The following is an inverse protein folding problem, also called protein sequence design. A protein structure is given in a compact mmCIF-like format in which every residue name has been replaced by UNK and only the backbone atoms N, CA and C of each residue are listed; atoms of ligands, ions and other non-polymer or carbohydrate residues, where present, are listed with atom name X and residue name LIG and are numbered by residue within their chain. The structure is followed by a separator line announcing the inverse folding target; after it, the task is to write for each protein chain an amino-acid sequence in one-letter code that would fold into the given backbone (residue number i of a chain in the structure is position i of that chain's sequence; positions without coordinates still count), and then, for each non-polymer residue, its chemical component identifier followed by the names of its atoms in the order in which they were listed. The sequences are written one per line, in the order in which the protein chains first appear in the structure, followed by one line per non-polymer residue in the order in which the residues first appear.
data_IF_739354635187
#
_entry.id   IF_739354635187
#
_cell.length_a   1.000
_cell.length_b   1.000
_cell.length_c   1.000
_cell.angle_alpha   90.00
_cell.angle_beta   90.00
_cell.angle_gamma   90.00
#
_symmetry.space_group_name_H-M   'P 1'
#
loop_
_entity.id
_entity.type
_entity.pdbx_description
1 polymer ?
#
# COMPACT_ATOMS: atom_id res chain seq x y z
N UNK A 1 7.85 -16.34 -3.28
CA UNK A 1 6.63 -14.73 -3.99
C UNK A 1 5.69 -15.55 -3.76
N UNK A 2 4.47 -14.71 -3.55
CA UNK A 2 2.84 -15.37 -3.70
C UNK A 2 2.76 -15.52 -4.98
N UNK A 3 3.22 -15.12 -5.81
CA UNK A 3 2.41 -15.26 -7.08
C UNK A 3 3.52 -16.08 -8.06
N UNK A 4 3.67 -17.26 -7.77
CA UNK A 4 4.47 -18.28 -8.59
C UNK A 4 3.58 -18.81 -9.56
N UNK A 5 4.08 -18.39 -10.65
CA UNK A 5 3.41 -18.54 -11.80
C UNK A 5 3.23 -16.96 -13.09
N UNK A 6 3.60 -15.94 -13.00
CA UNK A 6 3.89 -15.11 -13.54
C UNK A 6 4.81 -13.91 -12.97
N UNK A 7 5.23 -12.83 -13.60
CA UNK A 7 6.10 -12.15 -13.11
C UNK A 7 5.20 -10.59 -12.29
N UNK A 8 3.87 -10.80 -12.08
CA UNK A 8 3.13 -9.34 -10.84
C UNK A 8 4.04 -9.61 -9.32
N UNK A 9 4.26 -8.27 -9.27
CA UNK A 9 4.47 -8.23 -7.90
C UNK A 9 3.05 -8.59 -7.16
N UNK A 10 3.03 -8.91 -6.06
CA UNK A 10 1.14 -8.81 -5.24
C UNK A 10 1.68 -8.02 -4.03
N UNK A 11 0.59 -6.89 -3.71
CA UNK A 11 0.93 -6.33 -2.51
C UNK A 11 -0.60 -6.85 -2.12
N UNK A 12 -0.21 -6.87 -0.14
CA UNK A 12 -1.81 -6.86 0.27
C UNK A 12 -2.02 -5.68 1.07
N UNK A 13 -3.01 -5.37 1.12
CA UNK A 13 -3.75 -4.25 1.64
C UNK A 13 -3.91 -5.31 3.30
N UNK A 14 -3.67 -4.64 4.18
CA UNK A 14 -3.48 -5.26 5.49
C UNK A 14 -5.51 -3.95 6.21
N UNK A 15 -5.98 -5.13 6.81
CA UNK A 15 -7.04 -4.36 7.61
C UNK A 15 -7.06 -3.69 8.46
N UNK A 16 -5.48 -3.27 8.93
CA UNK A 16 -5.07 -1.98 10.19
C UNK A 16 -3.87 -2.28 10.14
N UNK A 17 -3.33 -1.32 11.09
CA UNK A 17 -1.90 -0.99 11.93
C UNK A 17 -1.63 -2.30 12.56
N UNK A 18 -1.58 -3.66 12.44
CA UNK A 18 -1.26 -4.39 13.52
C UNK A 18 -0.43 -5.57 12.61
N UNK A 19 0.99 -5.42 13.99
CA UNK A 19 2.03 -6.65 14.14
C UNK A 19 1.40 -7.94 13.86
N UNK A 20 0.40 -8.31 14.12
CA UNK A 20 0.14 -9.86 14.21
C UNK A 20 -0.71 -10.11 13.15
N UNK A 21 -1.41 -9.12 12.32
CA UNK A 21 -1.78 -9.10 10.87
C UNK A 21 -0.75 -8.87 9.39
N UNK A 22 0.17 -7.95 10.01
CA UNK A 22 2.03 -7.74 8.93
C UNK A 22 2.89 -8.95 8.56
N UNK A 23 2.90 -9.88 10.22
CA UNK A 23 3.22 -11.27 10.41
C UNK A 23 2.82 -12.43 9.54
N UNK A 24 1.48 -12.18 9.55
CA UNK A 24 0.63 -13.35 8.97
C UNK A 24 0.51 -13.26 7.30
N UNK A 25 0.62 -11.87 7.40
CA UNK A 25 0.36 -11.43 5.61
C UNK A 25 2.01 -11.78 4.87
N UNK A 26 2.89 -11.40 5.77
CA UNK A 26 4.66 -11.63 5.52
C UNK A 26 4.96 -12.90 5.18
N UNK A 27 4.33 -13.57 6.38
CA UNK A 27 4.21 -15.52 6.12
C UNK A 27 3.80 -15.68 4.82
N UNK A 28 2.69 -15.29 4.16
CA UNK A 28 2.18 -15.88 2.72
C UNK A 28 3.79 -15.57 1.53
N UNK A 29 3.93 -14.41 1.50
CA UNK A 29 5.23 -13.76 1.04
C UNK A 29 4.67 -13.02 -0.55
N UNK A 30 3.87 -12.19 -0.13
CA UNK A 30 3.94 -10.73 -0.70
C UNK A 30 5.29 -10.11 -0.93
N UNK A 31 4.85 -9.31 -2.26
CA UNK A 31 6.31 -8.44 -2.42
C UNK A 31 6.03 -7.44 -1.71
N UNK A 32 5.03 -6.31 -0.89
CA UNK A 32 5.18 -5.94 -0.34
C UNK A 32 3.57 -5.81 0.74
N UNK A 33 3.77 -4.77 1.75
CA UNK A 33 2.69 -4.60 1.98
C UNK A 33 1.98 -2.89 2.41
N UNK A 34 0.72 -3.04 2.06
CA UNK A 34 0.08 -1.64 2.41
C UNK A 34 -0.97 -1.44 3.77
N UNK A 35 -0.55 -0.39 4.67
CA UNK A 35 -1.23 -0.08 5.76
C UNK A 35 -2.44 0.98 5.82
N UNK A 36 -3.31 1.04 5.33
CA UNK A 36 -4.90 1.77 5.73
C UNK A 36 -4.75 2.82 7.19
N UNK A 37 -5.24 3.93 6.89
CA UNK A 37 -5.13 4.65 7.98
C UNK A 37 -3.98 5.48 8.94
N UNK A 38 -2.97 5.63 7.83
CA UNK A 38 -1.62 5.85 8.62
C UNK A 38 -2.01 7.90 8.12
N UNK A 39 -1.80 8.21 9.62
CA UNK A 39 -2.33 9.45 10.28
C UNK A 39 -0.78 10.14 10.64
N UNK A 40 0.20 9.72 10.77
CA UNK A 40 1.43 9.87 11.56
C UNK A 40 2.70 9.37 11.57
N UNK A 41 3.76 10.07 11.33
CA UNK A 41 4.95 9.46 11.10
C UNK A 41 5.36 8.42 11.92
N UNK A 42 5.14 7.86 13.66
CA UNK A 42 5.27 7.14 14.52
C UNK A 42 4.72 6.06 14.02
N UNK A 43 3.33 6.43 13.49
CA UNK A 43 2.17 5.07 12.72
C UNK A 43 3.03 4.29 11.18
N UNK A 44 3.56 5.39 10.96
CA UNK A 44 4.70 4.66 9.79
C UNK A 44 5.78 3.80 10.17
N UNK A 45 6.50 4.38 11.23
CA UNK A 45 7.81 3.78 12.12
C UNK A 45 7.22 2.32 12.21
N UNK A 46 5.86 2.67 12.74
CA UNK A 46 5.28 1.38 13.08
C UNK A 46 4.67 -0.11 12.30
N UNK A 47 4.88 0.60 11.19
CA UNK A 47 4.31 0.21 10.12
C UNK A 47 5.56 -0.55 9.42
N UNK A 48 6.62 0.06 9.11
CA UNK A 48 7.95 -0.60 8.78
C UNK A 48 8.59 -1.41 9.73
N UNK A 49 8.12 -1.31 11.00
CA UNK A 49 8.94 -1.82 12.55
C UNK A 49 7.95 -3.09 12.09
N UNK A 50 7.02 -3.49 11.54
CA UNK A 50 6.37 -4.76 11.81
C UNK A 50 6.56 -5.20 10.75
N UNK A 51 7.48 -4.77 9.71
CA UNK A 51 7.62 -5.41 8.34
C UNK A 51 9.06 -6.24 8.72
N UNK A 52 9.43 -5.57 9.16
CA UNK A 52 11.09 -6.28 9.42
C UNK A 52 11.04 -6.99 10.53
N UNK A 53 12.77 -8.18 10.78
CA UNK A 53 12.96 -8.66 11.22
C UNK A 53 14.02 -8.53 12.57
N UNK A 54 13.97 -8.48 13.91
CA UNK A 54 15.19 -8.31 14.68
C UNK A 54 16.99 -7.98 13.82
N UNK A 55 17.35 -6.92 13.74
CA UNK A 55 17.43 -5.70 14.73
C UNK A 55 16.43 -4.72 14.16
N UNK A 56 16.45 -4.76 12.76
CA UNK A 56 15.55 -3.57 12.17
C UNK A 56 13.99 -3.51 12.54
N UNK A 57 13.26 -4.65 12.94
CA UNK A 57 11.91 -4.43 13.37
C UNK A 57 12.02 -5.46 14.30
N UNK A 58 10.10 -6.02 14.60
CA UNK A 58 9.73 -6.74 16.03
C UNK A 58 8.93 -7.95 15.04
N UNK A 59 8.92 -7.88 13.33
CA UNK A 59 9.02 -9.80 12.80
C UNK A 59 9.14 -10.90 13.60
N UNK A 60 8.07 -11.67 14.09
CA UNK A 60 8.48 -13.19 14.85
C UNK A 60 8.56 -13.77 13.91
N UNK A 61 10.03 -14.62 13.94
CA UNK A 61 11.32 -15.72 13.43
C UNK A 61 9.73 -16.78 13.11
N UNK A 62 9.62 -17.30 11.95
CA UNK A 62 8.70 -18.13 11.64
C UNK A 62 9.74 -18.56 10.30
N UNK A 63 10.63 -18.10 9.77
CA UNK A 63 11.40 -18.17 8.48
C UNK A 63 11.92 -19.59 7.75
N UNK A 64 12.19 -20.19 9.08
CA UNK A 64 12.27 -21.78 8.52
C UNK A 64 11.26 -22.67 8.21
N UNK A 65 9.78 -22.28 8.34
CA UNK A 65 8.51 -22.92 8.17
C UNK A 65 7.68 -22.17 7.26
N UNK A 66 7.38 -21.38 6.59
CA UNK A 66 6.69 -20.10 6.04
C UNK A 66 6.72 -20.41 5.05
N UNK A 67 5.59 -20.34 3.84
CA UNK A 67 5.52 -19.74 2.50
C UNK A 67 6.35 -18.76 2.11
N UNK A 68 6.90 -18.03 2.89
CA UNK A 68 7.54 -16.72 2.09
C UNK A 68 9.15 -16.96 1.90
N UNK A 69 9.83 -18.15 2.27
CA UNK A 69 11.13 -18.82 2.01
C UNK A 69 10.83 -19.88 1.45
N UNK A 70 9.83 -20.75 1.05
CA UNK A 70 9.44 -21.18 0.43
C UNK A 70 9.74 -22.77 1.17
N UNK A 71 9.38 -22.41 2.28
CA UNK A 71 9.14 -23.52 3.56
C UNK A 71 10.44 -24.32 3.31
N UNK A 72 11.31 -23.26 3.91
CA UNK A 72 13.31 -23.65 3.93
C UNK A 72 13.83 -23.82 3.02
N UNK A 73 13.39 -23.64 2.35
CA UNK A 73 14.05 -23.89 0.87
C UNK A 73 14.64 -22.99 0.66
N UNK A 74 14.55 -21.68 0.54
CA UNK A 74 15.35 -20.34 0.01
C UNK A 74 16.34 -20.06 1.29
N UNK A 75 17.23 -20.32 1.10
CA UNK A 75 18.14 -19.87 2.01
C UNK A 75 18.85 -18.21 1.73
N UNK A 76 18.38 -17.55 0.85
CA UNK A 76 18.44 -16.26 0.49
C UNK A 76 17.50 -15.45 0.87
N UNK A 77 16.34 -15.94 1.96
CA UNK A 77 15.09 -15.35 2.38
C UNK A 77 15.18 -14.13 3.01
N UNK A 78 15.99 -14.33 4.28
CA UNK A 78 16.03 -13.09 5.18
C UNK A 78 17.29 -12.37 4.49
N UNK A 79 18.06 -12.39 3.59
CA UNK A 79 18.54 -11.17 2.98
C UNK A 79 18.01 -10.32 2.37
N UNK A 80 16.83 -11.36 1.01
CA UNK A 80 16.23 -10.53 0.53
C UNK A 80 14.97 -9.88 0.37
N UNK A 81 14.30 -9.92 1.80
CA UNK A 81 13.47 -9.65 2.24
C UNK A 81 13.46 -8.69 3.12
N UNK A 82 14.91 -8.30 3.66
CA UNK A 82 15.41 -7.07 4.06
C UNK A 82 15.62 -5.79 3.04
N UNK A 83 16.07 -6.27 1.85
CA UNK A 83 16.01 -5.33 0.87
C UNK A 83 15.05 -4.75 -0.27
N UNK A 84 14.31 -5.84 -0.05
CA UNK A 84 13.51 -5.59 -1.45
C UNK A 84 11.96 -5.95 -0.86
N UNK A 85 11.31 -5.77 0.40
CA UNK A 85 10.09 -5.70 0.61
C UNK A 85 9.63 -4.24 0.65
N UNK A 86 8.33 -4.06 -0.19
CA UNK A 86 7.50 -2.68 0.26
C UNK A 86 7.00 -2.27 0.76
N UNK A 87 7.13 -1.34 1.82
CA UNK A 87 6.42 -1.08 2.84
C UNK A 87 5.34 0.59 2.40
N UNK A 88 3.80 0.39 2.24
CA UNK A 88 3.44 1.75 1.72
C UNK A 88 2.40 1.98 2.77
N UNK A 89 2.55 3.18 2.59
CA UNK A 89 1.52 3.64 4.10
C UNK A 89 0.43 4.37 2.95
N UNK A 90 -0.98 4.56 3.88
CA UNK A 90 -2.35 4.99 3.03
C UNK A 90 -2.36 6.01 3.72
N UNK A 91 -2.39 7.13 3.34
CA UNK A 91 -3.37 8.42 4.06
C UNK A 91 -4.24 8.44 3.34
N UNK A 92 -5.44 8.70 4.31
CA UNK A 92 -6.87 8.54 4.04
C UNK A 92 -7.74 9.53 4.53
N UNK A 93 -7.19 10.28 5.38
CA UNK A 93 -7.59 11.13 6.64
C UNK A 93 -6.85 12.52 6.07
N UNK A 94 -7.70 13.81 6.55
CA UNK A 94 -7.24 14.72 6.78
C UNK A 94 -6.30 15.36 7.67
N UNK A 95 -6.10 14.41 8.53
CA UNK A 95 -5.12 14.37 9.78
C UNK A 95 -3.94 13.75 8.92
N UNK A 96 -3.69 12.71 8.41
CA UNK A 96 -2.91 12.04 7.28
C UNK A 96 -2.32 12.86 6.07
N UNK A 97 -3.12 14.12 5.88
CA UNK A 97 -2.76 14.92 4.71
C UNK A 97 -1.65 15.60 5.74
N UNK A 98 -2.19 16.30 6.55
CA UNK A 98 -1.66 17.56 7.20
C UNK A 98 -0.05 17.06 7.58
N UNK A 99 0.49 15.60 7.66
CA UNK A 99 1.64 15.27 8.09
C UNK A 99 2.56 14.25 6.94
N UNK A 100 1.54 14.36 5.45
CA UNK A 100 1.89 13.46 4.52
C UNK A 100 3.66 13.44 4.23
N UNK A 101 3.83 15.11 4.32
CA UNK A 101 5.56 14.98 4.10
C UNK A 101 6.54 14.26 5.37
N UNK A 102 5.96 13.99 6.81
CA UNK A 102 6.90 13.88 7.44
C UNK A 102 6.83 11.93 7.75
N UNK A 103 5.33 11.78 7.02
CA UNK A 103 5.22 10.35 6.93
C UNK A 103 6.07 9.96 5.75
N UNK A 104 6.45 10.60 4.39
CA UNK A 104 6.92 10.14 3.44
C UNK A 104 8.13 10.60 3.70
N UNK A 105 8.79 11.06 4.85
CA UNK A 105 10.49 11.33 5.76
C UNK A 105 10.83 10.36 5.92
N UNK A 106 9.46 9.14 6.64
CA UNK A 106 10.36 7.96 7.26
C UNK A 106 10.90 6.73 6.94
N UNK A 107 12.13 6.58 7.61
CA UNK A 107 12.80 5.79 6.82
C UNK A 107 12.13 4.05 6.67
N UNK A 108 12.35 3.49 5.73
CA UNK A 108 11.86 2.27 5.44
C UNK A 108 10.30 2.24 4.45
N UNK A 109 9.73 3.59 4.50
CA UNK A 109 8.68 3.79 3.69
C UNK A 109 8.77 4.01 2.61
N UNK A 110 8.64 3.10 1.45
CA UNK A 110 8.58 2.75 0.02
C UNK A 110 7.52 4.23 -0.34
N UNK A 111 6.30 3.93 -0.32
CA UNK A 111 5.25 4.46 -1.39
C UNK A 111 4.25 5.18 -0.06
N UNK A 112 4.01 6.29 -0.30
CA UNK A 112 2.42 6.81 0.80
C UNK A 112 1.49 7.05 -0.95
N UNK A 113 0.86 6.45 -0.56
CA UNK A 113 -0.65 6.16 -1.26
C UNK A 113 -1.72 6.99 -0.86
N UNK A 114 -2.09 8.21 -1.62
CA UNK A 114 -3.43 9.03 -1.11
C UNK A 114 -4.45 7.98 -1.74
N UNK A 115 -5.04 8.16 -0.34
CA UNK A 115 -6.86 7.05 -1.30
C UNK A 115 -8.11 7.83 -0.96
N UNK A 116 -8.55 8.13 -2.36
CA UNK A 116 -9.56 9.64 -2.63
C UNK A 116 -10.68 9.68 -2.65
N UNK A 117 -11.73 8.43 -1.89
CA UNK A 117 -12.64 7.96 -1.20
C UNK A 117 -12.70 8.26 -0.20
N UNK A 118 -12.06 7.74 0.63
CA UNK A 118 -11.90 7.76 2.35
C UNK A 118 -11.36 9.07 2.70
N UNK A 119 -10.07 9.31 1.55
CA UNK A 119 -9.86 11.30 2.38
C UNK A 119 -11.22 11.85 2.01
N UNK A 120 -11.83 11.87 0.92
CA UNK A 120 -12.92 12.95 0.84
C UNK A 120 -13.97 12.60 1.53
N UNK A 121 -14.23 11.50 2.42
CA UNK A 121 -15.22 10.79 3.28
C UNK A 121 -14.81 11.91 4.82
N UNK A 122 -13.39 11.27 4.87
CA UNK A 122 -12.60 12.53 6.17
C UNK A 122 -12.61 14.21 5.94
N UNK A 123 -13.05 14.44 4.87
CA UNK A 123 -12.97 15.94 4.44
C UNK A 123 -15.17 16.57 4.71
N UNK A 124 -15.76 15.30 4.92
CA UNK A 124 -17.04 16.05 4.98
C UNK A 124 -17.68 15.79 3.90
N UNK A 125 -17.11 15.40 2.89
CA UNK A 125 -17.32 15.32 1.22
C UNK A 125 -17.67 13.49 0.85
N UNK A 126 -18.55 12.62 1.46
CA UNK A 126 -18.92 11.74 1.04
C UNK A 126 -19.01 11.42 -0.01
N UNK A 127 -18.58 10.42 -1.02
CA UNK A 127 -18.90 10.45 -2.67
C UNK A 127 -18.25 11.95 -3.60
N UNK A 128 -18.10 12.91 -3.07
CA UNK A 128 -17.99 13.86 -4.03
C UNK A 128 -16.31 13.48 -4.59
N UNK A 129 -15.62 12.59 -4.27
CA UNK A 129 -14.18 12.95 -4.94
C UNK A 129 -14.58 11.98 -6.45
N UNK A 130 -15.47 11.32 -6.32
CA UNK A 130 -16.17 10.35 -7.97
C UNK A 130 -16.87 11.38 -8.73
N UNK A 131 -17.41 12.62 -7.85
CA UNK A 131 -18.51 13.31 -8.43
C UNK A 131 -17.30 14.30 -9.36
N UNK A 132 -16.23 14.89 -8.96
CA UNK A 132 -15.80 16.28 -9.83
C UNK A 132 -14.54 15.32 -10.75
N UNK A 133 -14.60 14.04 -10.30
CA UNK A 133 -13.30 13.65 -11.48
C UNK A 133 -14.58 13.06 -12.25
N UNK A 134 -15.94 12.43 -12.15
CA UNK A 134 -17.27 12.20 -12.89
C UNK A 134 -17.47 13.13 -13.95
N UNK A 135 -17.80 14.56 -13.49
CA UNK A 135 -17.69 15.91 -14.25
C UNK A 135 -16.86 16.35 -14.87
N UNK A 136 -15.77 16.33 -14.83
CA UNK A 136 -13.95 16.50 -16.00
C UNK A 136 -14.43 15.66 -16.90
N UNK A 137 -14.40 14.57 -16.82
CA UNK A 137 -14.57 13.44 -17.61
C UNK A 137 -16.20 14.15 -18.52
N UNK A 138 -17.01 13.86 -18.14
CA UNK A 138 -18.36 14.67 -18.59
C UNK A 138 -18.38 15.55 -19.55
N UNK A 139 -17.35 16.08 -19.05
CA UNK A 139 -17.48 17.57 -20.04
C UNK A 139 -16.60 17.78 -21.08
N UNK A 140 -15.84 16.48 -21.74
CA UNK A 140 -14.95 16.17 -22.94
C UNK A 140 -15.89 15.19 -24.16
N UNK A 141 -17.52 15.13 -23.72
CA UNK A 141 -17.99 14.71 -24.88
C UNK A 141 -18.83 15.29 -25.71
N UNK A 142 -18.76 16.69 -25.63
CA UNK A 142 -18.98 17.76 -26.27
C UNK A 142 -18.98 18.20 -27.34
N UNK A 143 -18.17 17.71 -28.26
CA UNK A 143 -18.28 17.99 -29.44
C UNK A 143 -17.32 16.70 -30.56
N UNK A 144 -18.62 15.81 -30.53
CA UNK A 144 -18.80 15.10 -32.26
C UNK A 144 -20.01 15.51 -32.33
N UNK A 145 -20.31 16.42 -33.32
CA UNK A 145 -21.34 16.51 -34.15
C UNK A 145 -20.49 17.57 -34.95
N UNK A 146 -20.17 16.94 -35.97
CA UNK A 146 -20.03 17.52 -37.62
C UNK A 146 -18.85 16.48 -38.29
N UNK A 147 -19.42 16.38 -39.51
CA UNK A 147 -19.16 15.28 -40.41
C UNK A 147 -19.75 14.14 -40.66
N UNK A 148 -20.62 13.63 -40.75
CA UNK A 148 -21.07 12.49 -41.42
C UNK A 148 -22.31 13.36 -41.86
N UNK A 149 -22.55 13.96 -43.27
CA UNK A 149 -23.20 14.49 -44.36
C UNK A 149 -22.75 15.28 -45.38
N UNK A 150 -21.78 14.61 -45.74
CA UNK A 150 -21.69 14.50 -47.65
C UNK A 150 -20.98 13.84 -48.50
N UNK A 151 -21.58 12.79 -49.10
CA UNK A 151 -21.35 11.29 -49.36
C UNK A 151 -21.15 10.50 -48.77
#
# INVERSE_FOLDING_TARGET
MATRGDRTPAILCLPELSAACAKKALDLGPQGLMFPMIESPDAAELAVLFCHFPPHGVRGSADTVVRASAYGIDDGYLAWVDEELLVMCQVETAAGLAEIEAIAGVEGVDVVQMEPLDLSASMGHLRDAMKEAGRKLGRNRGNEALIQNNF
#
